data_IF_500474550924
#
_entry.id   IF_500474550924
#
_cell.length_a   1.000
_cell.length_b   1.000
_cell.length_c   1.000
_cell.angle_alpha   90.00
_cell.angle_beta   90.00
_cell.angle_gamma   90.00
#
_symmetry.space_group_name_H-M   'P 1'
#
loop_
_entity.id
_entity.type
_entity.pdbx_description
1 polymer ?
#
# COMPACT_ATOMS: atom_id res chain seq x y z
N UNK A 1 -7.59 15.34 43.10
CA UNK A 1 -7.98 14.91 42.75
C UNK A 1 -8.10 14.48 41.58
N UNK A 2 -8.39 14.36 41.30
CA UNK A 2 -8.26 14.37 40.06
C UNK A 2 -8.06 14.18 39.00
N UNK A 3 -7.86 14.25 38.26
CA UNK A 3 -6.89 14.50 37.34
C UNK A 3 -6.53 13.81 36.92
N UNK A 4 -6.23 13.33 37.19
CA UNK A 4 -5.46 12.01 36.98
C UNK A 4 -6.26 11.03 35.53
N UNK A 5 -7.78 11.18 36.02
CA UNK A 5 -8.42 10.27 35.26
C UNK A 5 -8.17 10.62 33.34
N UNK A 6 -8.37 11.88 33.30
CA UNK A 6 -8.21 12.38 32.06
C UNK A 6 -6.64 11.85 31.06
N UNK A 7 -5.40 11.42 32.12
CA UNK A 7 -4.77 11.41 31.51
C UNK A 7 -4.65 9.32 31.27
N UNK A 8 -4.79 8.84 32.56
CA UNK A 8 -5.81 7.40 31.84
C UNK A 8 -6.00 7.63 30.79
N UNK A 9 -7.33 8.34 30.16
CA UNK A 9 -8.22 8.21 28.90
C UNK A 9 -7.02 8.40 27.91
N UNK A 10 -6.05 9.66 27.86
CA UNK A 10 -5.05 9.24 26.51
C UNK A 10 -4.23 8.06 26.25
N UNK A 11 -4.00 7.51 27.44
CA UNK A 11 -2.91 6.40 27.03
C UNK A 11 -3.96 5.16 26.82
N UNK A 12 -5.44 5.17 26.84
CA UNK A 12 -6.15 3.72 26.45
C UNK A 12 -6.14 4.81 24.76
N UNK A 13 -6.34 5.83 24.45
CA UNK A 13 -6.68 5.96 23.50
C UNK A 13 -5.24 5.45 22.68
N UNK A 14 -3.99 5.66 23.29
CA UNK A 14 -2.79 4.54 22.73
C UNK A 14 -2.78 3.41 22.44
N UNK A 15 -3.78 3.00 23.22
CA UNK A 15 -3.96 1.31 22.71
C UNK A 15 -4.71 0.94 21.97
N UNK A 16 -5.22 1.72 20.84
CA UNK A 16 -5.77 1.14 20.18
C UNK A 16 -4.27 0.37 18.77
N UNK A 17 -4.95 -0.38 18.29
CA UNK A 17 -3.83 -1.00 17.56
C UNK A 17 -4.02 -0.47 16.28
N UNK A 18 -3.08 -0.33 16.10
CA UNK A 18 -2.63 0.55 14.52
C UNK A 18 -2.22 -1.00 13.72
N UNK A 19 -3.46 -0.71 12.58
CA UNK A 19 -2.68 -1.94 11.96
C UNK A 19 -1.11 -1.31 11.02
N UNK A 20 -0.08 -2.16 10.71
CA UNK A 20 1.08 -1.86 10.47
C UNK A 20 0.69 -0.74 9.07
N UNK A 21 1.36 0.21 8.45
CA UNK A 21 1.01 1.06 7.61
C UNK A 21 1.42 -0.12 6.61
N UNK A 22 0.53 -0.27 5.65
CA UNK A 22 0.77 -1.14 4.68
C UNK A 22 2.01 -0.44 3.86
N UNK A 23 3.01 -1.28 3.48
CA UNK A 23 4.37 -1.22 2.64
C UNK A 23 3.92 -1.10 1.21
N UNK A 24 2.75 -1.20 0.70
CA UNK A 24 2.75 -0.81 -0.75
C UNK A 24 3.77 -0.15 -1.40
N UNK A 25 4.13 -0.54 -2.68
CA UNK A 25 4.76 0.52 -3.62
C UNK A 25 4.86 0.28 -4.95
N UNK A 26 4.46 1.83 -5.32
CA UNK A 26 4.19 1.62 -7.11
C UNK A 26 5.68 2.27 -7.45
N UNK A 27 5.99 2.14 -8.54
CA UNK A 27 7.25 2.21 -9.78
C UNK A 27 6.80 1.91 -10.72
N UNK A 28 8.51 2.63 -11.34
CA UNK A 28 8.31 2.50 -12.87
C UNK A 28 9.39 1.24 -12.85
N UNK A 29 9.15 0.27 -14.24
CA UNK A 29 10.26 -0.23 -14.16
C UNK A 29 11.40 0.30 -14.91
N UNK A 30 12.87 -0.64 -14.66
CA UNK A 30 13.77 0.18 -15.24
C UNK A 30 13.57 0.79 -16.46
N UNK A 31 13.12 0.15 -17.16
CA UNK A 31 12.88 0.72 -18.95
C UNK A 31 11.62 1.59 -19.05
N UNK A 32 11.49 1.82 -17.96
CA UNK A 32 9.97 2.62 -17.52
C UNK A 32 8.80 2.28 -18.60
N UNK A 33 8.56 0.93 -19.14
CA UNK A 33 7.72 0.95 -20.07
C UNK A 33 6.68 -0.33 -19.25
N UNK A 34 6.38 -0.17 -17.36
CA UNK A 34 5.95 -0.53 -17.11
C UNK A 34 5.69 -0.50 -15.92
N UNK A 35 4.45 -0.23 -15.05
CA UNK A 35 4.41 -0.39 -13.59
C UNK A 35 4.35 -1.51 -13.00
N UNK A 36 5.35 -1.37 -11.43
CA UNK A 36 5.28 -2.47 -10.88
C UNK A 36 5.05 -2.47 -9.36
N UNK A 37 4.15 -3.30 -9.13
CA UNK A 37 3.33 -2.67 -7.69
C UNK A 37 3.98 -4.00 -6.62
N UNK A 38 4.32 -3.69 -5.64
CA UNK A 38 5.30 -4.91 -4.56
C UNK A 38 4.07 -4.24 -2.94
N UNK A 39 4.01 -5.56 -2.36
CA UNK A 39 3.54 -4.92 -1.03
C UNK A 39 4.40 -6.13 0.34
N UNK A 40 4.25 -5.30 1.24
CA UNK A 40 4.72 -6.51 2.42
C UNK A 40 3.36 -7.15 2.81
N UNK A 41 4.02 -7.87 3.77
CA UNK A 41 2.53 -8.82 4.51
C UNK A 41 3.48 -9.48 5.90
N UNK A 42 3.16 -8.12 6.71
CA UNK A 42 3.73 -8.58 8.46
C UNK A 42 3.25 -10.04 8.86
N UNK A 43 2.16 -9.76 8.35
CA UNK A 43 1.87 -11.07 9.53
C UNK A 43 1.97 -12.55 9.34
N UNK A 44 1.44 -13.18 10.34
CA UNK A 44 1.78 -14.55 10.31
C UNK A 44 0.78 -15.63 9.64
N UNK A 45 0.11 -14.68 8.61
CA UNK A 45 -1.27 -15.35 7.70
C UNK A 45 -1.24 -14.65 6.11
N UNK A 46 -1.42 -15.86 5.22
CA UNK A 46 -1.72 -15.05 4.12
C UNK A 46 -2.80 -14.24 4.23
N UNK A 47 -2.57 -13.33 3.30
CA UNK A 47 -3.58 -12.02 3.30
C UNK A 47 -3.91 -11.98 1.65
N UNK A 48 -4.98 -11.22 1.51
CA UNK A 48 -5.23 -11.31 0.06
C UNK A 48 -5.32 -9.86 -0.24
N UNK A 49 -4.52 -8.71 -0.92
CA UNK A 49 -4.44 -7.37 -0.74
C UNK A 49 -5.02 -6.85 -2.65
N UNK A 50 -5.46 -6.10 -2.14
CA UNK A 50 -5.81 -5.13 -3.23
C UNK A 50 -5.32 -3.71 -3.50
N UNK A 51 -4.35 -3.50 -4.18
CA UNK A 51 -3.64 -2.25 -4.44
C UNK A 51 -3.61 -1.62 -5.41
N UNK A 52 -3.74 -0.43 -5.18
CA UNK A 52 -4.44 0.57 -6.51
C UNK A 52 -3.40 1.63 -6.36
N UNK A 53 -2.49 2.12 -7.88
CA UNK A 53 -1.68 3.04 -8.08
C UNK A 53 -2.29 3.89 -9.33
N UNK A 54 -2.12 4.95 -8.49
CA UNK A 54 -2.58 6.44 -9.31
C UNK A 54 -1.88 7.05 -9.64
N UNK A 55 -1.56 7.82 -11.21
CA UNK A 55 -0.45 8.16 -11.94
C UNK A 55 -1.05 9.15 -12.75
N UNK A 56 -0.27 9.98 -13.12
CA UNK A 56 -0.55 10.69 -14.56
C UNK A 56 -0.10 10.52 -15.20
N UNK A 57 -0.52 10.56 -16.77
CA UNK A 57 0.13 10.24 -17.72
C UNK A 57 0.07 11.31 -19.07
N UNK A 58 0.58 11.36 -19.96
CA UNK A 58 0.20 12.14 -21.27
C UNK A 58 -1.13 12.12 -21.49
N UNK A 59 -1.95 11.01 -21.69
CA UNK A 59 -2.89 11.03 -21.88
C UNK A 59 -3.79 11.21 -20.41
N UNK A 60 -3.45 12.01 -19.30
CA UNK A 60 -4.56 12.18 -18.29
C UNK A 60 -4.09 11.46 -16.90
N UNK A 61 -4.78 11.79 -15.78
CA UNK A 61 -4.58 10.67 -14.68
C UNK A 61 -5.41 8.90 -14.96
N UNK A 62 -4.37 8.37 -14.26
CA UNK A 62 -5.64 6.84 -14.84
C UNK A 62 -4.69 6.04 -13.50
N UNK A 63 -5.53 5.30 -13.27
CA UNK A 63 -5.31 3.77 -12.06
C UNK A 63 -5.29 2.86 -12.44
N UNK A 64 -4.29 2.17 -11.95
CA UNK A 64 -4.48 0.48 -11.94
C UNK A 64 -4.54 -0.43 -10.28
N UNK A 65 -5.09 -1.24 -10.45
CA UNK A 65 -5.68 -2.09 -9.41
C UNK A 65 -5.28 -3.73 -9.48
N UNK A 66 -4.45 -4.01 -8.77
CA UNK A 66 -3.96 -5.32 -8.90
C UNK A 66 -4.67 -5.73 -7.48
N UNK A 67 -5.13 -7.23 -7.48
CA UNK A 67 -5.38 -8.58 -6.89
C UNK A 67 -4.83 -9.46 -6.71
N UNK A 68 -3.99 -9.51 -4.95
CA UNK A 68 -3.43 -11.09 -5.21
C UNK A 68 -3.17 -11.47 -3.59
N UNK A 69 -3.17 -12.89 -3.49
CA UNK A 69 -2.98 -12.90 -2.03
C UNK A 69 -1.36 -12.96 -1.88
N UNK A 70 -0.77 -12.32 -0.85
CA UNK A 70 0.38 -12.47 -0.21
C UNK A 70 1.02 -12.91 0.87
N UNK A 71 1.66 -14.67 0.67
CA UNK A 71 2.48 -15.18 1.75
C UNK A 71 2.48 -14.00 3.09
N UNK A 72 2.59 -15.32 4.05
CA UNK A 72 2.58 -14.83 5.11
C UNK A 72 4.46 -13.73 5.67
N UNK A 73 4.43 -12.98 6.59
CA UNK A 73 5.75 -12.62 6.19
C UNK A 73 6.94 -12.02 5.12
N UNK A 74 5.48 -11.89 4.06
CA UNK A 74 6.44 -11.71 2.89
C UNK A 74 7.12 -10.04 2.72
N UNK A 75 8.31 -10.02 2.26
CA UNK A 75 8.80 -8.56 1.53
C UNK A 75 8.75 -8.21 0.36
N UNK A 76 8.25 -7.17 -0.06
CA UNK A 76 8.74 -6.87 -1.20
C UNK A 76 8.29 -7.70 -2.23
N UNK A 77 7.07 -8.35 -1.91
CA UNK A 77 6.41 -9.14 -2.75
C UNK A 77 5.90 -8.67 -3.99
N UNK A 78 5.46 -9.32 -5.04
CA UNK A 78 5.39 -8.62 -6.38
C UNK A 78 3.65 -8.97 -6.52
N UNK A 79 3.26 -7.66 -6.50
CA UNK A 79 1.52 -8.23 -6.59
C UNK A 79 1.34 -8.03 -8.27
N UNK A 80 2.19 -7.20 -8.62
CA UNK A 80 1.54 -7.16 -10.33
C UNK A 80 2.49 -6.28 -11.04
N UNK A 81 2.34 -6.52 -12.54
CA UNK A 81 3.20 -5.64 -13.26
C UNK A 81 2.22 -5.51 -14.77
N UNK A 82 1.88 -4.14 -14.85
CA UNK A 82 1.27 -3.91 -15.93
C UNK A 82 1.86 -2.61 -16.31
N UNK A 83 1.44 -2.84 -17.56
CA UNK A 83 2.39 -1.96 -19.06
C UNK A 83 1.71 -0.18 -18.78
N UNK A 84 3.10 0.73 -19.50
CA UNK A 84 2.46 2.02 -19.47
C UNK A 84 2.91 2.64 -20.08
N UNK A 85 2.64 1.83 -21.24
CA UNK A 85 3.16 2.87 -22.74
C UNK A 85 3.91 3.01 -22.55
N UNK A 86 5.49 2.88 -22.23
CA UNK A 86 6.35 3.54 -22.55
C UNK A 86 6.12 4.74 -22.19
N UNK A 87 5.30 5.57 -21.05
CA UNK A 87 5.51 6.80 -20.87
C UNK A 87 5.98 7.23 -19.51
N UNK A 88 7.10 8.39 -19.50
CA UNK A 88 6.80 8.92 -18.24
C UNK A 88 5.92 8.86 -17.28
N UNK A 89 5.94 8.13 -16.32
CA UNK A 89 4.74 8.66 -15.08
C UNK A 89 5.18 9.46 -13.87
N UNK A 90 4.05 9.88 -13.32
CA UNK A 90 4.25 10.35 -12.47
C UNK A 90 3.20 9.91 -11.30
N UNK A 91 3.50 9.11 -9.86
CA UNK A 91 2.19 8.61 -9.31
C UNK A 91 1.98 9.92 -8.39
N UNK A 92 0.69 9.88 -7.97
CA UNK A 92 0.24 10.71 -7.13
C UNK A 92 -0.52 10.18 -6.08
N UNK A 93 -0.54 9.13 -6.60
CA UNK A 93 -1.42 8.19 -4.81
C UNK A 93 -1.60 7.19 -5.15
N UNK A 94 -2.21 6.25 -4.24
CA UNK A 94 -2.74 5.09 -4.23
C UNK A 94 -3.55 4.53 -2.85
N UNK A 95 -3.35 3.35 -3.08
CA UNK A 95 -4.53 3.05 -1.64
C UNK A 95 -4.36 1.29 -1.52
N UNK A 96 -3.77 0.83 -0.40
CA UNK A 96 -4.24 -1.22 -0.02
C UNK A 96 -5.18 -1.31 0.91
N UNK A 97 -5.74 -2.56 0.02
CA UNK A 97 -6.80 -3.14 1.54
C UNK A 97 -6.57 -4.62 1.28
N UNK A 98 -5.94 -5.15 2.43
CA UNK A 98 -5.78 -6.21 2.60
C UNK A 98 -6.82 -6.86 3.84
N UNK A 99 -6.89 -8.24 3.49
CA UNK A 99 -7.80 -9.22 4.35
C UNK A 99 -7.54 -10.68 4.12
#
# INVERSE_FOLDING_TARGET
>A
MRLSPALILAAAALLVPTLPASAYTCALSPAKDAVIVKTDNASDRAVTCTVECTFTSPQGPATISCTQAIPANARGWYVCLRPSGGKALEFTGGSESCK
#
